data_IF_766306652301
#
_entry.id   IF_766306652301
#
_cell.length_a   1.000
_cell.length_b   1.000
_cell.length_c   1.000
_cell.angle_alpha   90.00
_cell.angle_beta   90.00
_cell.angle_gamma   90.00
#
_symmetry.space_group_name_H-M   'P 1'
#
loop_
_entity.id
_entity.type
_entity.pdbx_description
1 polymer ?
#
# COMPACT_ATOMS: atom_id res chain seq x y z
N UNK A 1 -48.61 33.64 16.02
CA UNK A 1 -48.80 33.27 14.29
C UNK A 1 -48.85 34.19 13.34
N UNK A 2 -47.26 33.25 12.67
CA UNK A 2 -46.66 33.41 11.01
C UNK A 2 -46.41 32.10 10.51
N UNK A 3 -47.46 31.19 9.63
CA UNK A 3 -47.00 30.34 9.13
C UNK A 3 -46.18 30.56 7.96
N UNK A 4 -45.21 29.60 7.72
CA UNK A 4 -44.93 28.94 6.21
C UNK A 4 -43.45 29.98 5.86
N UNK A 5 -42.57 29.51 5.94
CA UNK A 5 -41.16 29.03 5.22
C UNK A 5 -40.48 27.68 5.02
N UNK A 6 -41.34 26.54 4.42
CA UNK A 6 -41.04 25.17 4.07
C UNK A 6 -40.30 25.47 2.44
N UNK A 7 -39.09 25.49 2.25
CA UNK A 7 -38.64 25.19 0.95
C UNK A 7 -37.15 25.91 0.37
N UNK A 8 -35.99 24.94 1.00
CA UNK A 8 -35.27 25.55 0.02
C UNK A 8 -34.09 24.48 0.65
N UNK A 9 -34.33 23.11 0.79
CA UNK A 9 -33.90 22.07 0.01
C UNK A 9 -32.42 22.67 -1.06
N UNK A 10 -31.95 21.84 -0.44
CA UNK A 10 -30.50 21.30 -1.46
C UNK A 10 -29.98 21.96 -2.36
N UNK A 11 -29.05 22.03 -2.99
CA UNK A 11 -28.11 22.16 -3.70
C UNK A 11 -26.60 22.73 -3.58
N UNK A 12 -25.78 22.07 -2.71
CA UNK A 12 -24.42 22.84 -2.77
C UNK A 12 -23.35 21.62 -1.81
N UNK A 13 -23.64 20.72 -1.86
CA UNK A 13 -22.86 19.79 -2.24
C UNK A 13 -22.43 18.71 -2.93
N UNK A 14 -22.65 19.08 -4.51
CA UNK A 14 -22.05 18.42 -5.75
C UNK A 14 -20.89 18.89 -6.53
N UNK A 15 -20.46 20.01 -5.52
CA UNK A 15 -18.97 20.84 -6.26
C UNK A 15 -17.62 20.32 -6.11
N UNK A 16 -17.59 19.16 -5.60
CA UNK A 16 -16.16 18.64 -4.62
C UNK A 16 -15.59 17.23 -5.07
N UNK A 17 -16.02 16.65 -5.83
CA UNK A 17 -15.82 14.83 -5.97
C UNK A 17 -15.32 14.84 -7.63
N UNK A 18 -15.04 15.91 -8.25
CA UNK A 18 -14.07 15.51 -9.46
C UNK A 18 -12.68 15.72 -9.06
N UNK A 19 -11.63 15.51 -7.97
CA UNK A 19 -10.74 15.42 -8.48
C UNK A 19 -9.74 14.39 -7.97
N UNK A 20 -8.81 14.07 -8.22
CA UNK A 20 -7.84 12.71 -8.45
C UNK A 20 -8.44 12.20 -6.57
N UNK A 21 -8.79 11.37 -6.17
CA UNK A 21 -8.76 10.69 -4.56
C UNK A 21 -7.33 10.57 -4.39
N UNK A 22 -7.05 11.35 -3.36
CA UNK A 22 -5.59 11.09 -2.60
C UNK A 22 -5.70 9.43 -2.34
N UNK A 23 -4.89 9.22 -1.87
CA UNK A 23 -5.09 7.92 -1.55
C UNK A 23 -5.08 7.88 0.05
N UNK A 24 -6.10 7.36 0.03
CA UNK A 24 -6.28 7.11 2.16
C UNK A 24 -5.48 6.34 3.31
N UNK A 25 -4.67 7.42 3.94
CA UNK A 25 -3.66 6.77 4.56
C UNK A 25 -4.43 5.34 4.91
N UNK A 26 -5.53 5.90 5.71
CA UNK A 26 -6.52 4.37 6.74
C UNK A 26 -6.70 3.41 5.48
N UNK A 27 -6.88 3.37 4.93
CA UNK A 27 -7.12 2.34 3.46
C UNK A 27 -6.20 1.13 3.05
N UNK A 28 -4.77 2.29 2.57
CA UNK A 28 -3.74 1.66 2.85
C UNK A 28 -3.09 0.76 3.92
N UNK A 29 -3.34 1.52 5.13
CA UNK A 29 -2.99 1.20 6.37
C UNK A 29 -3.52 -0.58 6.63
N UNK A 30 -4.88 -0.25 6.71
CA UNK A 30 -6.07 -1.50 6.38
C UNK A 30 -5.73 -2.27 5.61
N UNK A 31 -5.30 -2.45 4.56
CA UNK A 31 -5.48 -2.91 3.34
C UNK A 31 -3.67 -3.68 3.89
N UNK A 32 -2.88 -3.11 3.63
CA UNK A 32 -1.35 -3.75 4.01
C UNK A 32 -0.55 -4.21 5.23
N UNK A 33 -1.44 -3.81 6.15
CA UNK A 33 -0.57 -3.79 7.27
C UNK A 33 -1.49 -4.54 8.93
N UNK A 34 -3.47 -4.10 8.33
CA UNK A 34 -4.11 -4.07 9.64
C UNK A 34 -4.84 -4.89 9.61
N UNK A 35 -4.37 -6.59 8.41
CA UNK A 35 -5.01 -7.52 7.91
C UNK A 35 -4.56 -9.00 8.83
N UNK A 36 -3.57 -8.53 9.26
CA UNK A 36 -2.39 -10.02 9.73
C UNK A 36 -1.70 -10.30 8.81
N UNK A 37 -1.07 -11.66 9.25
CA UNK A 37 -0.29 -11.82 8.44
C UNK A 37 1.37 -11.43 8.14
N UNK A 38 1.97 -11.77 7.21
CA UNK A 38 3.25 -10.86 6.85
C UNK A 38 3.02 -9.68 5.90
N UNK A 39 2.37 -9.69 5.21
CA UNK A 39 1.93 -8.48 4.54
C UNK A 39 0.75 -8.79 3.95
N UNK A 40 -0.26 -7.46 3.77
CA UNK A 40 -1.61 -7.40 3.16
C UNK A 40 -2.46 -8.64 3.44
N UNK A 41 -2.66 -8.89 4.78
CA UNK A 41 -3.02 -10.53 5.02
C UNK A 41 -2.52 -11.90 4.78
N UNK A 42 -1.37 -11.36 3.86
CA UNK A 42 -0.85 -13.06 3.41
C UNK A 42 0.13 -13.30 3.92
N UNK A 43 1.13 -14.81 3.89
CA UNK A 43 1.44 -15.45 4.79
C UNK A 43 2.55 -16.10 2.90
N UNK A 44 3.71 -16.62 3.49
CA UNK A 44 4.53 -17.60 2.65
C UNK A 44 3.94 -18.95 2.94
N UNK A 45 3.82 -20.01 1.72
CA UNK A 45 2.97 -20.63 1.23
C UNK A 45 1.76 -20.73 0.83
N UNK A 46 1.52 -19.70 1.10
CA UNK A 46 -0.23 -19.42 0.16
C UNK A 46 -0.31 -19.84 -0.95
N UNK A 47 -1.50 -20.46 -1.75
CA UNK A 47 -1.61 -20.67 -2.74
C UNK A 47 -1.93 -19.44 -3.44
N UNK A 48 -1.57 -19.34 -4.66
CA UNK A 48 -1.67 -18.08 -5.39
C UNK A 48 -3.33 -18.90 -6.19
N UNK A 49 -3.56 -19.81 -6.32
CA UNK A 49 -4.65 -20.36 -6.92
C UNK A 49 -5.81 -19.82 -5.88
N UNK A 50 -5.52 -19.97 -4.64
CA UNK A 50 -6.57 -19.84 -4.23
C UNK A 50 -6.77 -18.55 -3.38
N UNK A 51 -5.83 -17.32 -3.88
CA UNK A 51 -5.81 -16.09 -3.41
C UNK A 51 -6.24 -15.22 -4.40
N UNK A 52 -5.93 -15.88 -5.74
CA UNK A 52 -6.84 -15.36 -6.83
C UNK A 52 -8.26 -15.45 -6.94
N UNK A 53 -8.83 -16.33 -6.76
CA UNK A 53 -9.97 -16.90 -6.21
C UNK A 53 -11.13 -15.98 -5.58
N UNK A 54 -10.52 -15.28 -4.21
CA UNK A 54 -11.15 -14.44 -3.17
C UNK A 54 -10.50 -13.28 -3.27
N UNK A 55 -10.02 -12.47 -4.44
CA UNK A 55 -9.68 -11.13 -3.62
C UNK A 55 -10.38 -10.37 -3.03
N UNK A 56 -10.34 -9.47 -2.13
CA UNK A 56 -11.09 -8.30 -1.80
C UNK A 56 -11.74 -7.44 -2.59
N UNK A 57 -12.85 -7.38 -2.85
CA UNK A 57 -13.40 -6.33 -3.97
C UNK A 57 -12.58 -5.16 -4.28
N UNK A 58 -11.97 -4.58 -3.44
CA UNK A 58 -10.99 -3.49 -3.79
C UNK A 58 -9.68 -3.94 -4.69
N UNK A 59 -9.45 -4.91 -4.97
CA UNK A 59 -8.54 -5.76 -5.48
C UNK A 59 -8.99 -6.33 -7.03
N UNK A 60 -7.87 -5.68 -8.52
CA UNK A 60 -7.94 -5.85 -9.49
C UNK A 60 -6.96 -7.31 -9.33
N UNK A 61 -7.04 -8.44 -9.69
CA UNK A 61 -5.90 -9.62 -9.94
C UNK A 61 -5.27 -9.70 -11.44
N UNK A 62 -3.91 -9.39 -11.21
CA UNK A 62 -3.48 -9.71 -12.36
C UNK A 62 -2.11 -11.18 -12.04
N UNK A 63 -2.56 -12.02 -13.14
CA UNK A 63 -2.26 -13.52 -12.61
C UNK A 63 -1.33 -13.13 -14.38
N UNK A 64 -0.49 -12.78 -14.78
CA UNK A 64 0.56 -13.11 -15.75
C UNK A 64 1.72 -13.50 -15.42
N UNK A 65 2.54 -14.41 -15.88
CA UNK A 65 3.93 -15.75 -15.23
C UNK A 65 4.71 -14.54 -14.84
N UNK A 66 5.47 -14.54 -13.52
CA UNK A 66 6.31 -13.58 -13.27
C UNK A 66 5.57 -12.44 -12.39
N UNK A 67 4.51 -11.50 -12.58
CA UNK A 67 3.71 -10.75 -12.35
C UNK A 67 2.63 -10.75 -11.39
N UNK A 68 2.69 -11.79 -10.68
CA UNK A 68 1.05 -12.16 -9.92
C UNK A 68 1.17 -11.01 -8.93
N UNK A 69 -0.16 -10.77 -9.12
CA UNK A 69 -0.35 -9.16 -8.21
C UNK A 69 -1.90 -8.94 -7.79
N UNK A 70 -2.60 -8.62 -6.84
CA UNK A 70 -3.45 -7.97 -6.60
C UNK A 70 -3.39 -6.19 -6.49
N UNK A 71 -3.94 -5.56 -7.34
CA UNK A 71 -3.59 -4.11 -7.74
C UNK A 71 -4.92 -3.39 -6.97
N UNK A 72 -5.35 -2.33 -6.79
CA UNK A 72 -6.16 -1.33 -5.93
C UNK A 72 -5.59 0.23 -7.22
N UNK A 73 -7.00 0.75 -7.74
CA UNK A 73 -6.39 1.56 -8.61
C UNK A 73 -7.33 2.74 -8.12
N UNK A 74 -6.39 3.75 -7.62
CA UNK A 74 -7.46 4.45 -6.53
C UNK A 74 -7.98 5.78 -7.65
N UNK A 75 -7.21 5.81 -9.05
CA UNK A 75 -7.58 6.94 -10.21
C UNK A 75 -7.67 5.75 -11.75
N UNK A 76 -7.58 6.74 -12.93
CA UNK A 76 -8.44 5.93 -14.16
C UNK A 76 -6.93 5.52 -14.53
N UNK A 77 -5.81 6.05 -14.34
CA UNK A 77 -4.30 5.99 -14.61
C UNK A 77 -3.89 4.83 -14.15
N UNK A 78 -4.10 3.45 -14.64
CA UNK A 78 -3.45 2.80 -14.37
C UNK A 78 -2.06 2.45 -14.36
N UNK A 79 -1.45 3.11 -13.46
CA UNK A 79 -0.13 2.85 -13.18
C UNK A 79 0.54 3.92 -12.37
N UNK A 80 -0.06 5.13 -11.78
CA UNK A 80 0.17 6.27 -11.37
C UNK A 80 -0.56 6.89 -9.78
N UNK A 81 -1.46 6.36 -9.71
CA UNK A 81 -2.37 6.73 -8.46
C UNK A 81 -3.01 4.90 -8.22
N UNK A 82 -2.33 4.37 -6.93
CA UNK A 82 -2.69 2.98 -6.41
C UNK A 82 -1.11 2.43 -5.25
N UNK A 83 -1.95 1.56 -5.34
CA UNK A 83 -1.14 0.48 -4.42
C UNK A 83 -1.25 -1.43 -4.71
N UNK A 84 -0.60 -1.92 -5.06
CA UNK A 84 -0.25 -3.28 -5.49
C UNK A 84 0.12 -3.97 -4.27
N UNK A 85 0.28 -5.48 -4.04
CA UNK A 85 0.61 -6.53 -3.31
C UNK A 85 1.27 -7.69 -4.73
N UNK A 86 2.13 -8.05 -4.91
CA UNK A 86 3.06 -8.74 -5.99
C UNK A 86 3.05 -9.66 -4.94
N UNK A 87 3.43 -10.92 -5.49
CA UNK A 87 3.64 -12.57 -5.02
C UNK A 87 4.65 -13.14 -6.00
N UNK A 88 5.82 -13.37 -5.19
CA UNK A 88 7.04 -14.36 -6.38
C UNK A 88 6.52 -15.65 -5.73
N UNK A 89 6.49 -16.38 -6.70
CA UNK A 89 6.15 -17.94 -6.90
C UNK A 89 7.11 -18.82 -6.76
N UNK A 90 6.63 -19.92 -6.23
CA UNK A 90 7.56 -21.11 -6.85
C UNK A 90 6.65 -22.58 -6.46
N UNK A 91 6.42 -23.12 -7.01
CA UNK A 91 5.10 -24.33 -7.63
C UNK A 91 4.13 -23.96 -7.51
N UNK A 92 3.72 -22.91 -7.70
CA UNK A 92 2.29 -21.87 -7.50
C UNK A 92 2.07 -21.56 -5.65
N UNK A 93 3.13 -21.45 -4.88
CA UNK A 93 3.29 -20.80 -3.72
C UNK A 93 4.16 -19.61 -3.64
N UNK A 94 3.79 -18.82 -2.45
CA UNK A 94 4.04 -17.61 -2.21
C UNK A 94 5.87 -17.72 -1.40
N UNK A 95 6.53 -17.68 -2.18
CA UNK A 95 8.13 -17.46 -1.50
C UNK A 95 8.38 -15.96 -1.34
N UNK A 96 8.23 -14.90 -1.98
CA UNK A 96 8.13 -13.80 -1.45
C UNK A 96 6.86 -12.70 -1.69
N UNK A 97 7.15 -11.66 -0.71
CA UNK A 97 5.69 -10.57 -0.97
C UNK A 97 6.30 -9.22 -1.38
N UNK A 98 5.72 -8.76 -1.91
CA UNK A 98 6.04 -7.03 -2.57
C UNK A 98 4.79 -6.00 -2.56
N UNK A 99 5.06 -5.05 -1.50
CA UNK A 99 3.79 -4.00 -1.87
C UNK A 99 4.40 -2.85 -2.33
N UNK A 100 3.77 -2.36 -3.08
CA UNK A 100 4.38 -0.90 -3.63
C UNK A 100 2.92 0.45 -3.50
N UNK A 101 3.50 1.58 -3.25
CA UNK A 101 2.50 2.39 -3.02
C UNK A 101 2.76 3.64 -4.17
N UNK A 102 1.93 4.26 -5.25
CA UNK A 102 2.53 4.79 -5.99
C UNK A 102 1.16 6.13 -5.73
N UNK A 103 1.73 7.05 -6.11
CA UNK A 103 1.05 8.38 -6.85
C UNK A 103 1.41 9.72 -7.30
N UNK A 104 0.89 10.52 -8.49
CA UNK A 104 0.87 10.99 -9.15
C UNK A 104 1.30 12.33 -8.28
N UNK A 105 -0.19 12.78 -7.50
CA UNK A 105 -0.02 13.77 -7.21
C UNK A 105 0.13 13.40 -5.12
N UNK A 106 1.01 12.88 -4.68
CA UNK A 106 1.25 12.90 -3.46
C UNK A 106 1.24 13.56 -2.50
N UNK A 107 0.37 13.78 -1.14
CA UNK A 107 0.53 14.63 -0.07
C UNK A 107 1.75 13.89 0.35
N UNK A 108 2.57 14.75 0.59
CA UNK A 108 3.99 14.47 2.06
C UNK A 108 3.72 14.13 2.81
N UNK A 109 3.26 14.53 3.85
CA UNK A 109 2.52 14.52 5.02
C UNK A 109 1.88 13.09 5.35
N UNK A 110 0.88 12.52 4.61
CA UNK A 110 0.46 11.64 4.10
C UNK A 110 1.06 10.55 3.76
N UNK A 111 2.22 10.16 3.10
CA UNK A 111 3.24 9.55 2.24
C UNK A 111 4.44 9.39 3.64
N UNK A 112 4.27 10.36 4.38
CA UNK A 112 5.16 9.89 5.27
C UNK A 112 4.60 9.48 6.52
N UNK A 113 3.35 9.77 6.89
CA UNK A 113 2.60 8.74 7.75
C UNK A 113 2.27 7.02 7.45
N UNK A 114 2.35 7.13 6.05
CA UNK A 114 2.74 5.70 5.78
C UNK A 114 4.13 4.97 5.50
N UNK A 115 4.74 5.67 5.63
CA UNK A 115 6.46 5.46 5.69
C UNK A 115 6.36 4.86 7.23
N UNK A 116 6.03 5.85 8.26
CA UNK A 116 6.61 5.75 9.67
C UNK A 116 5.38 4.43 9.82
N UNK A 117 4.42 4.40 9.42
CA UNK A 117 3.29 3.66 9.78
C UNK A 117 3.88 1.66 9.51
N UNK A 118 4.58 1.89 8.46
CA UNK A 118 5.10 0.66 7.41
C UNK A 118 6.34 0.03 8.45
N UNK A 119 7.49 0.93 9.07
CA UNK A 119 8.42 0.93 10.03
C UNK A 119 7.55 0.48 10.94
N UNK A 120 6.91 1.07 11.82
CA UNK A 120 6.31 0.84 12.85
C UNK A 120 5.57 -0.67 12.69
N UNK A 121 5.34 -1.18 11.94
CA UNK A 121 4.57 -2.59 11.05
C UNK A 121 5.81 -3.64 11.61
N UNK A 122 6.65 -3.29 10.66
CA UNK A 122 7.93 -4.49 10.89
C UNK A 122 8.59 -4.45 12.00
N UNK A 123 9.08 -3.54 12.41
CA UNK A 123 9.42 -3.19 13.63
C UNK A 123 8.86 -4.17 15.23
N UNK A 124 7.88 -3.87 15.20
CA UNK A 124 6.76 -5.00 15.87
C UNK A 124 7.12 -6.38 15.15
N UNK A 125 6.78 -6.78 13.87
CA UNK A 125 7.12 -7.80 13.64
C UNK A 125 8.07 -8.74 13.71
N UNK A 126 9.06 -8.29 13.19
CA UNK A 126 10.62 -8.58 12.90
C UNK A 126 11.63 -7.79 14.37
N UNK A 127 11.47 -6.59 14.52
CA UNK A 127 11.99 -6.00 15.63
C UNK A 127 13.06 -4.93 14.90
N UNK A 128 13.60 -4.31 15.71
CA UNK A 128 14.00 -2.68 15.53
C UNK A 128 15.14 -2.88 14.15
N UNK A 129 14.61 -2.17 13.20
CA UNK A 129 15.31 -2.28 11.61
C UNK A 129 16.45 -1.11 11.78
N UNK A 130 17.37 -0.51 10.53
CA UNK A 130 17.73 0.04 10.28
C UNK A 130 17.43 0.73 9.54
N UNK A 131 17.38 2.07 9.76
CA UNK A 131 16.89 3.27 8.35
C UNK A 131 17.51 4.75 7.93
N UNK A 132 17.77 4.54 7.39
CA UNK A 132 18.73 5.84 6.45
C UNK A 132 17.95 6.62 6.08
N UNK A 133 18.13 8.16 5.96
CA UNK A 133 17.24 9.49 5.36
C UNK A 133 18.33 10.14 4.58
N UNK A 134 18.08 10.29 3.34
CA UNK A 134 18.83 11.51 2.45
C UNK A 134 17.79 13.05 2.69
N UNK A 135 18.91 13.60 2.25
CA UNK A 135 18.21 15.68 1.99
C UNK A 135 17.39 15.54 1.14
N UNK A 136 17.17 14.72 0.38
CA UNK A 136 15.85 14.65 -0.85
C UNK A 136 15.06 14.17 -0.33
N UNK A 137 14.78 13.45 1.28
CA UNK A 137 13.32 12.96 1.48
C UNK A 137 13.41 11.04 1.59
N UNK A 138 14.10 10.68 0.78
CA UNK A 138 13.99 9.82 0.18
C UNK A 138 14.47 8.83 1.79
N UNK A 139 14.16 7.54 2.37
CA UNK A 139 14.02 6.42 3.02
C UNK A 139 14.42 5.23 2.32
N UNK A 140 15.42 4.43 3.73
CA UNK A 140 15.52 3.09 3.20
C UNK A 140 15.74 2.02 4.42
N UNK A 141 14.66 1.67 4.90
CA UNK A 141 15.08 0.77 5.62
C UNK A 141 14.81 -0.69 5.66
N UNK A 142 16.20 -1.24 6.43
CA UNK A 142 16.03 -2.84 6.12
C UNK A 142 16.44 -3.85 7.58
N UNK A 143 15.23 -4.66 7.48
CA UNK A 143 15.31 -5.45 8.72
C UNK A 143 16.00 -7.29 8.38
N UNK A 144 17.65 -6.89 7.97
CA UNK A 144 17.96 -8.00 8.29
C UNK A 144 18.19 -8.58 9.58
N UNK A 145 18.64 -10.18 9.46
CA UNK A 145 19.19 -10.60 10.55
C UNK A 145 18.53 -10.97 11.64
N UNK A 146 17.06 -11.38 12.05
CA UNK A 146 16.71 -12.06 12.69
C UNK A 146 16.12 -13.24 12.81
N UNK A 147 16.86 -14.48 13.67
CA UNK A 147 16.67 -15.85 13.43
C UNK A 147 14.88 -16.24 13.28
N UNK A 148 14.52 -17.16 13.10
CA UNK A 148 13.11 -17.53 12.61
C UNK A 148 12.23 -16.02 12.57
N UNK A 149 12.69 -15.38 11.96
CA UNK A 149 11.68 -13.95 11.18
C UNK A 149 12.44 -13.64 9.71
N UNK A 150 11.33 -13.55 9.16
CA UNK A 150 11.53 -12.73 7.62
C UNK A 150 12.14 -11.40 7.59
N UNK A 151 13.12 -11.47 6.43
CA UNK A 151 13.40 -10.25 6.23
C UNK A 151 12.71 -9.50 5.16
N UNK A 152 12.99 -7.55 5.60
CA UNK A 152 12.37 -6.73 5.25
C UNK A 152 12.77 -5.93 4.56
N UNK A 153 12.32 -5.25 3.17
CA UNK A 153 13.36 -3.99 3.10
C UNK A 153 11.84 -2.98 2.92
N UNK A 154 11.95 -1.45 3.53
CA UNK A 154 11.67 -0.41 2.57
C UNK A 154 12.41 0.26 2.28
N UNK A 155 11.66 0.53 0.71
CA UNK A 155 12.78 2.04 0.36
C UNK A 155 11.19 3.32 -0.16
N UNK A 156 11.54 4.34 0.48
CA UNK A 156 10.49 5.66 -0.54
C UNK A 156 11.66 6.31 -1.10
N UNK A 157 11.25 6.71 -2.72
CA UNK A 157 11.98 7.55 -3.25
C UNK A 157 10.81 8.58 -4.16
N UNK A 158 11.27 9.63 -3.42
CA UNK A 158 11.07 10.90 -4.36
C UNK A 158 11.66 11.13 -6.04
N UNK A 159 10.22 11.23 -6.69
CA UNK A 159 11.04 11.68 -8.11
C UNK A 159 10.79 13.10 -8.27
N UNK A 160 11.50 14.41 -8.90
CA UNK A 160 11.12 15.60 -9.02
C UNK A 160 10.05 15.92 -9.82
N UNK A 161 9.55 17.29 -9.52
CA UNK A 161 8.29 17.68 -9.88
C UNK A 161 7.07 17.11 -11.17
N UNK A 162 6.26 16.47 -11.04
CA UNK A 162 5.38 17.30 -9.26
C UNK A 162 5.35 16.29 -8.49
N UNK A 163 5.85 15.83 -7.52
CA UNK A 163 5.70 14.92 -5.95
C UNK A 163 5.38 13.75 -6.27
N UNK A 164 6.05 12.96 -7.33
CA UNK A 164 5.84 11.40 -7.64
C UNK A 164 6.91 10.66 -6.47
N UNK A 165 6.06 9.81 -5.88
CA UNK A 165 6.96 9.07 -4.78
C UNK A 165 6.42 7.75 -4.91
N UNK A 166 7.50 6.30 -4.91
CA UNK A 166 7.01 5.54 -4.72
C UNK A 166 7.09 5.23 -3.19
N UNK A 167 6.51 4.50 -2.12
CA UNK A 167 6.68 3.00 -0.99
C UNK A 167 6.48 2.19 -1.73
N UNK A 168 7.72 1.45 -1.66
CA UNK A 168 8.41 0.01 -2.17
C UNK A 168 8.53 -0.76 -1.27
N UNK A 169 8.38 -1.78 -0.67
CA UNK A 169 8.17 -3.45 0.37
C UNK A 169 8.29 -4.45 -0.43
N UNK A 170 9.18 -4.78 0.31
CA UNK A 170 10.03 -6.24 0.17
C UNK A 170 9.70 -6.77 1.21
N UNK A 171 9.24 -8.37 0.98
CA UNK A 171 9.69 -9.40 2.16
C UNK A 171 9.65 -10.63 1.98
N UNK A 172 10.95 -11.05 2.64
CA UNK A 172 11.17 -12.56 2.24
C UNK A 172 11.00 -13.35 3.34
N UNK A 173 10.79 -14.58 3.21
CA UNK A 173 10.82 -15.52 4.25
C UNK A 173 12.16 -15.89 5.21
N UNK A 174 12.21 -16.26 6.32
CA UNK A 174 12.89 -16.65 7.48
C UNK A 174 13.93 -17.59 6.37
N UNK A 175 15.19 -17.50 6.83
CA UNK A 175 16.27 -18.10 6.11
C UNK A 175 16.40 -19.30 7.61
#
# INVERSE_FOLDING_TARGET
>A
MIERALGALSIVLLAGACGPSDMSRDEVDKNLFGRGGVLGGYEFGDSWDEIKKSPDEVYEVRDEAGFEQLRRKVSDNAGQDGYFLGFGLEGGKVTSLHASVNGTQQNAVTVRMLVDDAIAYFDAMIGNGHCSSSPDGNTHCDWREQPGKPRATLRYMTFDEPIKGSIDIDVEPPE
#
